data_IF_057865325606
#
_entry.id   IF_057865325606
#
_cell.length_a   1.000
_cell.length_b   1.000
_cell.length_c   1.000
_cell.angle_alpha   90.00
_cell.angle_beta   90.00
_cell.angle_gamma   90.00
#
_symmetry.space_group_name_H-M   'P 1'
#
loop_
_entity.id
_entity.type
_entity.pdbx_description
1 polymer ?
#
# COMPACT_ATOMS: atom_id res chain seq x y z
N UNK A 1 7.15 -9.81 8.14
CA UNK A 1 5.71 -8.86 7.35
C UNK A 1 5.87 -7.97 7.50
N UNK A 2 6.43 -6.65 7.49
CA UNK A 2 6.85 -5.74 7.19
C UNK A 2 7.18 -5.63 5.55
N UNK A 3 7.98 -6.70 5.54
CA UNK A 3 8.38 -6.74 3.64
C UNK A 3 7.36 -7.28 2.55
N UNK A 4 6.74 -8.12 3.15
CA UNK A 4 5.33 -8.42 2.74
C UNK A 4 4.26 -7.48 2.36
N UNK A 5 3.96 -6.75 3.37
CA UNK A 5 2.60 -5.63 3.08
C UNK A 5 3.93 -4.49 1.98
N UNK A 6 4.94 -4.20 2.09
CA UNK A 6 5.48 -3.10 1.50
C UNK A 6 5.76 -3.53 0.13
N UNK A 7 5.28 -4.65 0.02
CA UNK A 7 5.50 -5.30 -1.61
C UNK A 7 4.08 -4.68 -1.99
N UNK A 8 3.23 -5.62 -1.43
CA UNK A 8 1.76 -5.57 -1.35
C UNK A 8 1.20 -3.61 -1.85
N UNK A 9 1.70 -3.17 -1.19
CA UNK A 9 1.87 -1.62 -1.20
C UNK A 9 1.97 -1.26 -2.33
N UNK A 10 3.51 -1.63 -2.83
CA UNK A 10 4.18 -1.26 -3.86
C UNK A 10 3.67 -1.79 -5.19
N UNK A 11 2.97 -2.89 -5.00
CA UNK A 11 2.08 -3.56 -6.42
C UNK A 11 1.32 -2.59 -6.02
N UNK A 12 0.22 -2.53 -5.38
CA UNK A 12 -0.92 -1.86 -5.45
C UNK A 12 -0.85 -0.22 -6.22
N UNK A 13 0.35 0.49 -5.59
CA UNK A 13 0.69 1.91 -6.21
C UNK A 13 0.88 1.92 -7.60
N UNK A 14 1.98 0.93 -7.89
CA UNK A 14 2.49 0.60 -9.38
C UNK A 14 0.91 0.19 -9.96
N UNK A 15 -0.37 0.00 -9.74
CA UNK A 15 -1.10 -0.74 -10.52
C UNK A 15 -2.28 0.82 -10.26
N UNK A 16 -2.29 1.38 -9.76
CA UNK A 16 -3.03 2.64 -9.88
C UNK A 16 -1.92 3.93 -10.16
N UNK A 17 -0.45 3.69 -10.35
CA UNK A 17 -0.39 4.69 -11.45
C UNK A 17 0.11 4.74 -12.17
N UNK A 18 -0.40 4.06 -12.58
CA UNK A 18 -0.78 3.16 -14.09
C UNK A 18 -1.67 3.70 -15.38
N UNK A 19 -1.82 4.64 -15.81
CA UNK A 19 -2.59 5.21 -16.35
C UNK A 19 -3.58 4.40 -17.02
N UNK A 20 -2.95 3.57 -17.97
CA UNK A 20 -4.03 2.25 -18.54
C UNK A 20 -4.72 1.64 -17.68
N UNK A 21 -4.38 1.29 -16.47
CA UNK A 21 -5.02 0.63 -15.48
C UNK A 21 -6.44 1.79 -14.66
N UNK A 22 -5.96 2.55 -14.72
CA UNK A 22 -7.03 3.70 -13.97
C UNK A 22 -8.42 3.80 -15.30
N UNK A 23 -7.89 4.33 -16.28
CA UNK A 23 -8.54 4.37 -17.78
C UNK A 23 -9.14 3.43 -17.95
N UNK A 24 -8.64 2.02 -17.62
CA UNK A 24 -9.48 1.26 -18.10
C UNK A 24 -10.43 0.07 -17.23
N UNK A 25 -9.64 0.23 -15.89
CA UNK A 25 -10.47 -0.73 -15.25
C UNK A 25 -11.72 -0.07 -14.47
N UNK A 26 -12.61 -0.65 -13.49
CA UNK A 26 -14.36 -0.56 -13.33
C UNK A 26 -13.80 0.77 -12.21
N UNK A 27 -14.53 1.49 -11.67
CA UNK A 27 -14.30 2.48 -10.38
C UNK A 27 -14.45 1.99 -9.83
N UNK A 28 -15.17 0.85 -9.08
CA UNK A 28 -15.38 -0.10 -8.22
C UNK A 28 -13.87 -0.90 -8.05
N UNK A 29 -13.45 -1.37 -8.90
CA UNK A 29 -11.90 -1.79 -8.53
C UNK A 29 -10.31 -0.98 -8.52
N UNK A 30 -10.50 0.44 -9.04
CA UNK A 30 -10.67 1.34 -8.59
C UNK A 30 -10.32 1.91 -7.44
N UNK A 31 -11.36 1.63 -6.64
CA UNK A 31 -11.77 2.54 -5.41
C UNK A 31 -11.42 1.26 -4.48
N UNK A 32 -11.37 0.04 -4.77
CA UNK A 32 -11.14 -1.11 -3.96
C UNK A 32 -9.63 -1.05 -3.75
N UNK A 33 -8.72 -1.00 -4.67
CA UNK A 33 -7.49 -1.08 -5.05
C UNK A 33 -6.66 0.51 -3.98
N UNK A 34 -7.23 1.18 -4.14
CA UNK A 34 -6.63 2.70 -3.57
C UNK A 34 -7.36 2.52 -1.66
N UNK A 35 -8.70 1.43 -1.44
CA UNK A 35 -8.79 1.21 -0.10
C UNK A 35 -7.08 0.73 0.12
N UNK A 36 -7.10 -0.57 -0.32
CA UNK A 36 -5.94 -1.27 -0.10
C UNK A 36 -4.56 -1.17 0.03
N UNK A 37 -4.18 -0.25 -0.68
CA UNK A 37 -3.11 0.99 -1.04
C UNK A 37 -3.07 1.62 0.77
N UNK A 38 -4.65 2.20 0.38
CA UNK A 38 -4.14 3.39 2.22
C UNK A 38 -4.38 2.19 3.73
N UNK A 39 -5.07 1.41 3.85
CA UNK A 39 -4.65 0.39 4.34
C UNK A 39 -3.22 0.07 4.90
N UNK A 40 -2.62 -0.49 3.74
CA UNK A 40 -1.41 -1.24 3.61
C UNK A 40 -0.48 -0.13 3.83
N UNK A 41 -0.77 0.78 3.46
CA UNK A 41 -0.09 2.31 4.10
C UNK A 41 -0.10 2.78 5.24
N UNK A 42 -1.04 2.41 5.84
CA UNK A 42 -0.76 2.53 7.65
C UNK A 42 -0.64 1.59 8.37
N UNK A 43 -0.83 0.20 7.87
CA UNK A 43 -0.08 -0.92 8.38
C UNK A 43 1.54 -0.96 8.00
N UNK A 44 2.19 -0.26 7.35
CA UNK A 44 3.57 -0.27 7.46
C UNK A 44 3.84 0.67 7.77
N UNK A 45 3.41 1.74 8.08
CA UNK A 45 3.66 3.05 8.50
C UNK A 45 3.94 2.78 10.34
N UNK A 46 2.53 2.10 11.13
CA UNK A 46 2.82 1.47 12.35
C UNK A 46 3.86 0.57 12.35
N UNK A 47 3.98 -0.12 11.56
CA UNK A 47 4.92 -1.53 11.47
C UNK A 47 6.52 -0.62 12.20
N UNK A 48 6.93 0.45 10.81
CA UNK A 48 7.96 1.48 11.08
C UNK A 48 8.42 1.80 12.07
N UNK A 49 7.23 2.53 12.79
CA UNK A 49 7.13 3.31 13.87
C UNK A 49 7.59 2.33 15.36
N UNK A 50 6.78 1.32 15.29
CA UNK A 50 7.08 0.30 16.30
C UNK A 50 8.41 -0.25 16.20
N UNK A 51 9.59 -0.49 15.14
CA UNK A 51 10.47 -0.99 14.47
C UNK A 51 11.42 0.02 15.20
N UNK A 52 11.29 1.59 14.40
CA UNK A 52 12.03 2.33 15.38
C UNK A 52 11.96 2.41 16.83
N UNK A 53 11.05 2.65 17.32
CA UNK A 53 10.82 2.67 18.87
C UNK A 53 12.06 1.33 19.51
N UNK A 54 11.37 0.43 19.02
CA UNK A 54 12.46 -1.04 19.35
C UNK A 54 13.54 -0.71 19.51
N UNK A 55 14.49 -0.15 18.10
CA UNK A 55 15.22 0.19 17.58
C UNK A 55 16.46 1.22 18.54
N UNK A 56 15.26 2.31 18.77
CA UNK A 56 16.23 3.38 19.63
C UNK A 56 16.33 2.66 20.98
N UNK A 57 15.78 1.93 21.71
CA UNK A 57 16.16 1.10 23.13
C UNK A 57 17.41 0.49 23.21
#
# INVERSE_FOLDING_TARGET
AMEKIEKDVSRTRGKLGNEKFVSNAPEAVIEKERGKLEEGEKALAKLKEQFETIKAL
#
